data_IF_455361758910
#
_entry.id   IF_455361758910
#
_cell.length_a   1.000
_cell.length_b   1.000
_cell.length_c   1.000
_cell.angle_alpha   90.00
_cell.angle_beta   90.00
_cell.angle_gamma   90.00
#
_symmetry.space_group_name_H-M   'P 1'
#
loop_
_entity.id
_entity.type
_entity.pdbx_description
1 polymer ?
#
# COMPACT_ATOMS: atom_id res chain seq x y z
N UNK A 1 22.14 -5.84 -11.61
CA UNK A 1 21.43 -5.26 -10.35
C UNK A 1 20.20 -5.12 -10.72
N UNK A 2 19.44 -5.72 -9.79
CA UNK A 2 18.05 -6.35 -9.15
C UNK A 2 17.38 -5.13 -8.07
N UNK A 3 16.23 -4.18 -8.02
CA UNK A 3 15.22 -3.49 -7.06
C UNK A 3 14.53 -4.47 -6.50
N UNK A 4 15.40 -4.80 -5.54
CA UNK A 4 14.79 -5.33 -4.39
C UNK A 4 13.35 -4.29 -3.35
N UNK A 5 12.26 -4.88 -3.75
CA UNK A 5 11.07 -4.01 -3.10
C UNK A 5 9.99 -3.50 -4.61
N UNK A 6 9.03 -3.59 -4.77
CA UNK A 6 8.20 -3.33 -5.87
C UNK A 6 7.07 -2.58 -5.58
N UNK A 7 7.09 -1.92 -4.09
CA UNK A 7 5.84 -0.79 -4.05
C UNK A 7 5.92 0.27 -4.44
N UNK A 8 5.02 -0.12 -6.07
CA UNK A 8 4.87 0.82 -6.41
C UNK A 8 3.70 1.94 -5.94
N UNK A 9 4.44 3.10 -5.36
CA UNK A 9 3.01 3.86 -5.27
C UNK A 9 1.69 4.03 -6.37
N UNK A 10 0.64 3.94 -5.61
CA UNK A 10 -0.44 4.06 -6.46
C UNK A 10 -0.67 5.25 -7.25
N UNK A 11 -0.73 5.54 -7.74
CA UNK A 11 -1.36 6.64 -8.75
C UNK A 11 -3.27 6.98 -8.97
N UNK A 12 -3.33 8.32 -9.02
CA UNK A 12 -4.99 8.41 -9.65
C UNK A 12 -4.75 8.54 -10.90
N UNK A 13 -5.26 7.70 -11.51
CA UNK A 13 -5.68 8.16 -13.34
C UNK A 13 -6.74 8.82 -13.27
N UNK A 14 -7.04 10.04 -13.66
CA UNK A 14 -7.90 10.42 -14.49
C UNK A 14 -8.46 10.10 -15.64
N UNK A 15 -9.59 9.72 -16.64
CA UNK A 15 -9.64 9.36 -18.17
C UNK A 15 -10.56 10.48 -18.56
N UNK A 16 -9.23 11.33 -18.98
CA UNK A 16 -10.21 12.35 -19.81
C UNK A 16 -10.12 12.52 -21.06
N UNK A 17 -9.95 11.15 -21.70
CA UNK A 17 -10.20 10.93 -22.91
C UNK A 17 -11.94 10.49 -23.30
N UNK A 18 -12.54 9.77 -22.11
CA UNK A 18 -13.41 9.88 -21.97
C UNK A 18 -14.65 10.61 -21.99
N UNK A 19 -15.91 10.53 -22.37
CA UNK A 19 -16.84 11.45 -22.08
C UNK A 19 -17.09 12.36 -20.37
N UNK A 20 -17.43 11.25 -19.83
CA UNK A 20 -17.47 11.11 -18.24
C UNK A 20 -16.64 10.61 -17.87
N UNK A 21 -15.41 11.28 -17.94
CA UNK A 21 -14.13 10.75 -16.79
C UNK A 21 -13.94 10.37 -15.61
N UNK A 22 -13.88 9.21 -15.31
CA UNK A 22 -13.60 8.35 -14.20
C UNK A 22 -12.44 8.22 -13.58
N UNK A 23 -12.29 8.77 -12.09
CA UNK A 23 -10.88 7.94 -11.25
C UNK A 23 -11.05 7.04 -11.13
N UNK A 24 -9.54 6.55 -11.11
CA UNK A 24 -8.88 4.94 -11.41
C UNK A 24 -7.61 4.93 -10.33
N UNK A 25 -7.50 3.93 -9.67
CA UNK A 25 -5.95 3.31 -8.81
C UNK A 25 -5.37 2.86 -10.10
N UNK A 26 -3.99 3.03 -10.81
CA UNK A 26 -3.13 2.98 -11.50
C UNK A 26 -1.77 2.54 -10.60
N UNK A 27 -0.71 1.88 -10.85
CA UNK A 27 0.32 1.49 -10.55
C UNK A 27 1.55 1.89 -11.89
N UNK A 28 1.02 1.89 -12.76
CA UNK A 28 1.49 1.76 -13.97
C UNK A 28 0.87 2.44 -15.25
N UNK A 29 1.90 3.43 -15.91
CA UNK A 29 1.01 4.10 -16.78
C UNK A 29 0.97 3.20 -18.59
N UNK A 30 -0.42 3.67 -18.62
CA UNK A 30 -0.67 2.74 -20.16
C UNK A 30 -0.73 3.52 -21.45
N UNK A 31 0.19 4.95 -21.53
CA UNK A 31 0.13 5.77 -22.38
C UNK A 31 -0.56 6.11 -23.29
N UNK A 32 -1.73 6.30 -22.53
CA UNK A 32 -3.47 6.27 -22.94
C UNK A 32 -3.76 7.93 -22.96
N UNK A 33 -2.70 8.78 -22.55
CA UNK A 33 -2.89 10.48 -22.81
C UNK A 33 -4.20 10.80 -21.34
N UNK A 34 -3.83 10.06 -20.29
CA UNK A 34 -4.59 10.71 -19.42
C UNK A 34 -4.16 10.85 -18.54
N UNK A 35 -5.12 11.88 -17.29
CA UNK A 35 -4.16 13.04 -16.27
C UNK A 35 -3.71 11.79 -14.89
N UNK A 36 -2.56 11.71 -15.06
CA UNK A 36 -1.97 11.17 -13.66
C UNK A 36 -1.60 12.21 -12.86
N UNK A 37 -2.22 11.75 -11.09
CA UNK A 37 -1.69 12.62 -10.46
C UNK A 37 -1.11 11.57 -9.22
N UNK A 38 -0.10 12.07 -8.17
CA UNK A 38 0.36 11.36 -7.07
C UNK A 38 1.90 11.60 -7.67
N UNK A 39 3.04 10.51 -6.60
CA UNK A 39 2.83 9.28 -6.44
C UNK A 39 2.21 9.54 -4.93
N UNK A 40 0.66 8.86 -4.45
CA UNK A 40 0.44 8.79 -3.19
C UNK A 40 0.54 7.96 -1.85
N UNK A 41 0.99 8.80 -0.60
CA UNK A 41 1.63 8.03 0.22
C UNK A 41 1.35 6.68 0.66
N UNK A 42 -0.04 5.97 0.44
CA UNK A 42 0.00 5.09 0.88
C UNK A 42 -1.74 4.83 -0.19
N UNK A 43 -2.05 3.53 -0.22
CA UNK A 43 -3.40 3.20 -1.19
C UNK A 43 -4.37 3.72 -0.36
N UNK A 44 -4.49 3.82 1.17
CA UNK A 44 -4.98 4.10 2.18
C UNK A 44 -5.55 5.88 1.95
N UNK A 45 -4.26 6.41 1.60
CA UNK A 45 -4.51 7.94 1.28
C UNK A 45 -5.44 8.19 0.15
N UNK A 46 -4.45 7.46 -1.09
CA UNK A 46 -5.47 7.75 -2.57
C UNK A 46 -6.54 7.23 -2.12
N UNK A 47 -7.26 6.18 -1.65
CA UNK A 47 -8.32 6.27 -1.69
C UNK A 47 -9.40 7.13 -0.69
N UNK A 48 -8.74 7.42 0.31
CA UNK A 48 -9.77 9.04 1.12
C UNK A 48 -9.80 10.12 -0.18
N UNK A 49 -8.80 10.69 -0.75
CA UNK A 49 -8.82 11.29 -1.95
C UNK A 49 -9.89 10.76 -2.67
N UNK A 50 -9.82 9.58 -3.14
CA UNK A 50 -11.02 9.52 -4.76
C UNK A 50 -12.10 9.71 -3.54
N UNK A 51 -12.53 8.97 -2.90
CA UNK A 51 -14.42 9.66 -1.68
C UNK A 51 -13.89 11.09 -1.96
N UNK A 52 -12.90 11.72 -1.57
CA UNK A 52 -13.44 13.15 -1.20
C UNK A 52 -13.84 13.73 -2.40
N UNK A 53 -12.34 13.75 -3.90
CA UNK A 53 -12.74 14.01 -5.51
C UNK A 53 -14.96 13.55 -5.86
N UNK A 54 -14.52 12.84 -5.58
CA UNK A 54 -15.87 12.24 -5.81
C UNK A 54 -17.17 12.55 -4.94
N UNK A 55 -17.09 13.25 -3.93
CA UNK A 55 -18.07 13.81 -3.24
C UNK A 55 -18.22 15.26 -3.41
N UNK A 56 -17.11 15.73 -3.34
CA UNK A 56 -16.91 16.94 -3.71
C UNK A 56 -16.40 17.94 -5.11
N UNK A 57 -16.42 17.03 -6.21
CA UNK A 57 -16.25 16.99 -7.40
C UNK A 57 -17.73 16.08 -8.36
N UNK A 58 -18.41 15.65 -7.55
CA UNK A 58 -19.45 15.05 -8.12
C UNK A 58 -19.39 13.88 -9.57
N UNK A 59 -17.83 13.66 -9.20
CA UNK A 59 -17.18 12.50 -9.95
C UNK A 59 -17.65 10.99 -10.03
N UNK A 60 -18.07 10.62 -11.19
CA UNK A 60 -18.98 9.21 -11.02
C UNK A 60 -17.73 7.99 -10.33
N UNK A 61 -18.25 7.30 -9.58
CA UNK A 61 -17.87 5.89 -8.72
C UNK A 61 -18.10 4.68 -9.68
N UNK A 62 -18.94 4.56 -10.25
CA UNK A 62 -19.40 3.37 -10.97
C UNK A 62 -18.55 3.44 -12.22
N UNK A 63 -18.35 1.69 -12.08
CA UNK A 63 -17.29 1.43 -13.88
C UNK A 63 -18.25 0.76 -14.82
N UNK A 64 -17.02 0.83 -15.47
CA UNK A 64 -17.68 0.35 -17.03
C UNK A 64 -18.66 1.49 -17.52
N UNK A 65 -18.53 1.65 -18.97
CA UNK A 65 -19.35 2.48 -19.87
C UNK A 65 -20.13 3.25 -19.17
N UNK A 66 -20.57 4.32 -19.52
CA UNK A 66 -21.61 4.94 -19.00
C UNK A 66 -22.96 4.62 -19.34
N UNK A 67 -23.12 4.28 -20.59
CA UNK A 67 -24.21 3.59 -21.76
C UNK A 67 -24.83 2.55 -21.22
N UNK A 68 -23.52 1.73 -20.54
CA UNK A 68 -23.87 0.38 -19.99
C UNK A 68 -24.95 -0.01 -18.62
N UNK A 69 -25.59 1.37 -18.44
CA UNK A 69 -26.34 1.55 -16.89
C UNK A 69 -27.67 2.01 -17.11
N UNK A 70 -28.25 0.67 -16.82
CA UNK A 70 -29.76 0.78 -16.77
C UNK A 70 -30.86 1.70 -15.43
N UNK A 71 -31.72 2.29 -16.15
CA UNK A 71 -32.47 3.05 -15.54
C UNK A 71 -32.57 3.10 -13.88
N UNK A 72 -32.12 2.57 -13.10
CA UNK A 72 -32.44 2.48 -11.61
C UNK A 72 -31.32 2.83 -11.21
N UNK A 73 -31.67 4.23 -10.91
CA UNK A 73 -30.94 5.51 -10.02
C UNK A 73 -29.82 4.69 -8.95
N UNK A 74 -28.82 5.01 -9.32
CA UNK A 74 -27.63 3.72 -7.52
C UNK A 74 -27.72 4.87 -6.88
N UNK A 75 -27.46 3.74 -5.62
CA UNK A 75 -26.78 4.82 -4.80
C UNK A 75 -25.95 6.06 -4.33
N UNK A 76 -25.33 6.17 -5.12
CA UNK A 76 -24.54 7.60 -5.00
C UNK A 76 -25.09 8.45 -5.74
N UNK A 77 -26.10 8.34 -6.74
CA UNK A 77 -27.21 9.35 -6.90
C UNK A 77 -28.07 9.82 -5.99
N UNK A 78 -28.63 8.51 -4.91
CA UNK A 78 -30.07 8.99 -4.27
C UNK A 78 -29.04 9.40 -3.36
N UNK A 79 -27.20 9.39 -2.50
CA UNK A 79 -27.11 10.29 -1.99
C UNK A 79 -26.64 11.68 -2.37
N UNK A 80 -26.72 11.96 -3.54
CA UNK A 80 -26.30 13.28 -4.02
C UNK A 80 -24.91 13.29 -4.68
N UNK A 81 -24.06 12.21 -4.39
CA UNK A 81 -22.74 12.31 -4.62
C UNK A 81 -22.32 12.29 -6.51
N UNK A 82 -23.18 12.03 -6.96
CA UNK A 82 -23.44 12.18 -8.57
C UNK A 82 -24.55 12.33 -9.00
N UNK A 83 -24.46 12.95 -10.05
CA UNK A 83 -25.64 14.19 -10.60
C UNK A 83 -26.74 13.31 -11.98
N UNK A 84 -25.88 12.14 -11.72
CA UNK A 84 -26.87 11.15 -12.54
C UNK A 84 -26.53 11.67 -14.36
N UNK A 85 -25.07 11.60 -14.54
CA UNK A 85 -24.70 11.06 -16.02
C UNK A 85 -25.13 10.07 -16.98
N UNK A 86 -25.38 8.97 -16.27
CA UNK A 86 -26.09 7.82 -16.73
C UNK A 86 -27.48 8.07 -17.17
N UNK A 87 -28.39 9.15 -16.60
CA UNK A 87 -29.71 8.72 -16.51
C UNK A 87 -29.73 10.24 -17.34
N UNK A 88 -29.15 10.77 -18.06
CA UNK A 88 -29.16 11.83 -18.79
C UNK A 88 -29.14 13.39 -18.17
N UNK A 89 -29.29 13.30 -16.72
CA UNK A 89 -29.17 14.42 -15.98
C UNK A 89 -28.73 15.43 -15.36
N UNK A 90 -27.47 14.99 -16.08
CA UNK A 90 -26.32 16.22 -16.12
C UNK A 90 -25.55 16.08 -17.60
N UNK A 91 -25.45 16.93 -18.07
CA UNK A 91 -25.06 17.55 -19.60
C UNK A 91 -23.23 16.68 -19.09
N UNK A 92 -22.89 16.77 -20.54
CA UNK A 92 -21.00 16.43 -21.24
C UNK A 92 -20.29 17.57 -20.44
N UNK A 93 -20.72 18.94 -20.54
CA UNK A 93 -19.72 20.20 -20.17
C UNK A 93 -19.82 20.46 -19.25
N UNK A 94 -20.99 19.70 -18.40
CA UNK A 94 -20.85 20.50 -16.71
C UNK A 94 -20.15 19.70 -16.15
N UNK A 95 -20.46 18.07 -16.80
CA UNK A 95 -19.40 17.15 -15.86
C UNK A 95 -18.62 17.45 -16.24
N UNK A 96 -17.75 17.80 -17.13
CA UNK A 96 -16.23 17.99 -17.36
C UNK A 96 -15.76 19.70 -17.12
N UNK A 97 -16.75 20.34 -16.39
CA UNK A 97 -16.59 21.39 -15.67
C UNK A 97 -16.24 20.87 -14.35
N UNK A 98 -16.81 20.30 -13.87
CA UNK A 98 -16.69 19.72 -12.19
C UNK A 98 -15.08 18.83 -12.15
N UNK A 99 -15.04 17.70 -13.44
CA UNK A 99 -13.74 16.95 -13.57
C UNK A 99 -12.54 18.12 -13.76
N UNK A 100 -12.87 19.35 -14.18
CA UNK A 100 -11.87 20.41 -14.42
C UNK A 100 -11.32 20.84 -13.17
N UNK A 101 -12.41 21.21 -12.64
CA UNK A 101 -12.27 21.75 -11.35
C UNK A 101 -11.30 21.01 -9.76
N UNK A 102 -11.62 19.65 -10.33
CA UNK A 102 -11.26 18.36 -9.47
C UNK A 102 -9.26 18.45 -9.61
N UNK A 103 -9.07 18.61 -11.09
CA UNK A 103 -7.64 18.73 -11.22
C UNK A 103 -7.02 19.78 -11.01
N UNK A 104 -7.74 21.01 -11.05
CA UNK A 104 -6.75 22.31 -10.68
C UNK A 104 -6.99 22.66 -8.82
N UNK A 105 -7.71 22.01 -8.25
CA UNK A 105 -7.26 21.57 -7.05
C UNK A 105 -6.32 20.41 -6.33
N UNK A 106 -6.40 19.42 -7.58
CA UNK A 106 -4.71 18.68 -7.38
C UNK A 106 -3.86 19.10 -7.59
N UNK A 107 -4.03 20.09 -8.63
CA UNK A 107 -2.51 20.78 -8.91
C UNK A 107 -2.64 21.69 -7.52
N UNK A 108 -3.21 22.17 -6.71
CA UNK A 108 -2.71 23.51 -5.91
C UNK A 108 -3.45 24.43 -6.15
N UNK A 109 -4.02 24.19 -7.13
CA UNK A 109 -4.86 25.69 -7.65
C UNK A 109 -5.84 25.95 -6.98
N UNK A 110 -6.44 25.23 -5.41
CA UNK A 110 -7.46 25.52 -4.62
C UNK A 110 -8.34 27.07 -4.51
N UNK A 111 -6.99 27.83 -3.95
CA UNK A 111 -7.30 29.27 -3.71
C UNK A 111 -8.58 29.88 -4.76
N UNK A 112 -8.12 29.71 -6.36
CA UNK A 112 -8.92 30.06 -7.34
C UNK A 112 -9.81 29.42 -7.75
N UNK A 113 -10.35 28.14 -7.07
CA UNK A 113 -11.41 27.65 -7.84
C UNK A 113 -12.44 27.74 -6.67
N UNK A 114 -11.90 28.02 -4.94
CA UNK A 114 -12.70 28.34 -3.93
C UNK A 114 -12.89 29.40 -4.39
N UNK A 115 -12.39 31.16 -4.86
CA UNK A 115 -13.14 31.92 -4.89
C UNK A 115 -14.02 31.97 -6.49
N UNK A 116 -13.96 31.98 -7.10
CA UNK A 116 -14.87 31.08 -8.41
C UNK A 116 -15.98 30.84 -7.74
N UNK A 117 -16.04 29.35 -6.89
CA UNK A 117 -17.34 28.79 -6.19
C UNK A 117 -18.03 29.90 -4.97
N UNK A 118 -17.55 30.76 -4.56
CA UNK A 118 -17.96 31.62 -3.55
C UNK A 118 -18.43 32.57 -4.41
N UNK A 119 -18.14 33.63 -6.03
CA UNK A 119 -18.89 34.60 -6.68
C UNK A 119 -19.70 33.87 -6.72
N UNK A 120 -19.74 32.13 -7.44
CA UNK A 120 -21.19 31.55 -8.05
C UNK A 120 -22.36 31.44 -6.45
N UNK A 121 -22.25 31.05 -5.60
CA UNK A 121 -22.63 31.30 -4.62
C UNK A 121 -23.39 31.81 -4.00
N UNK A 122 -22.76 33.23 -3.94
CA UNK A 122 -22.90 34.94 -3.60
C UNK A 122 -24.11 34.57 -4.75
N UNK A 123 -24.47 35.08 -5.89
CA UNK A 123 -25.12 34.90 -7.32
C UNK A 123 -26.32 33.83 -7.08
N UNK A 124 -26.16 33.00 -6.81
CA UNK A 124 -27.45 31.94 -6.86
C UNK A 124 -28.00 32.70 -5.06
N UNK A 125 -27.40 32.85 -4.32
CA UNK A 125 -28.31 33.69 -3.17
C UNK A 125 -28.60 35.20 -3.26
N UNK A 126 -27.99 36.10 -4.13
CA UNK A 126 -28.59 37.09 -4.80
C UNK A 126 -30.01 36.74 -5.44
N UNK A 127 -30.31 35.82 -6.40
CA UNK A 127 -31.56 35.13 -7.10
C UNK A 127 -32.72 34.11 -6.01
N UNK A 128 -31.89 34.50 -5.23
CA UNK A 128 -32.89 33.82 -4.06
C UNK A 128 -32.94 32.59 -4.01
N UNK A 129 -31.67 31.84 -4.90
CA UNK A 129 -32.00 30.14 -5.01
C UNK A 129 -30.88 29.29 -3.66
N UNK A 130 -31.28 29.39 -2.45
CA UNK A 130 -30.94 29.26 -1.14
C UNK A 130 -30.41 27.52 -1.16
N UNK A 131 -31.24 26.85 -1.87
CA UNK A 131 -30.48 25.49 -1.69
C UNK A 131 -29.37 25.22 -3.05
N UNK A 132 -29.06 25.73 -4.06
CA UNK A 132 -28.26 26.13 -4.43
C UNK A 132 -26.83 26.87 -3.89
N UNK A 133 -26.82 27.60 -3.52
CA UNK A 133 -25.97 28.33 -2.67
C UNK A 133 -25.67 27.55 -1.60
N UNK A 134 -26.58 26.77 -0.35
CA UNK A 134 -26.24 26.17 0.15
C UNK A 134 -25.18 24.58 0.22
N UNK A 135 -25.46 24.24 -1.27
CA UNK A 135 -24.95 23.16 -1.74
C UNK A 135 -23.52 23.43 -2.43
N UNK A 136 -23.31 24.35 -2.80
CA UNK A 136 -22.26 25.85 -2.86
C UNK A 136 -21.26 25.63 -2.16
N UNK A 137 -21.78 26.23 -1.34
CA UNK A 137 -21.37 26.48 0.47
C UNK A 137 -20.66 25.39 0.94
N UNK A 138 -21.47 23.97 1.18
CA UNK A 138 -20.87 23.05 1.71
C UNK A 138 -20.10 22.24 0.34
N UNK A 139 -19.67 22.65 -0.56
CA UNK A 139 -18.83 22.20 -1.58
C UNK A 139 -17.30 23.37 -1.07
N UNK A 140 -17.56 24.30 -0.86
CA UNK A 140 -16.13 24.98 -0.62
C UNK A 140 -16.07 24.37 0.81
N UNK A 141 -16.94 24.52 1.70
CA UNK A 141 -16.33 23.64 3.33
C UNK A 141 -15.47 22.54 3.16
N UNK A 142 -16.19 21.35 2.25
CA UNK A 142 -15.37 20.54 1.74
C UNK A 142 -14.17 20.33 0.77
N UNK A 143 -13.91 21.44 0.08
CA UNK A 143 -12.74 21.43 -0.38
C UNK A 143 -11.64 22.25 0.54
N UNK A 144 -12.00 23.16 1.72
CA UNK A 144 -11.13 23.98 2.69
C UNK A 144 -10.40 22.80 3.31
N UNK A 145 -11.21 22.59 4.12
CA UNK A 145 -10.97 21.11 5.21
C UNK A 145 -9.76 20.60 4.51
N UNK A 146 -9.95 19.62 3.25
CA UNK A 146 -8.97 18.54 2.30
C UNK A 146 -7.54 19.63 2.63
N UNK A 147 -8.02 21.00 1.62
CA UNK A 147 -6.75 21.76 1.73
C UNK A 147 -6.06 22.15 2.62
N UNK A 148 -6.57 22.53 3.75
CA UNK A 148 -5.91 22.42 4.73
C UNK A 148 -5.39 21.59 6.13
N UNK A 149 -5.75 20.29 5.47
CA UNK A 149 -5.34 19.14 6.16
C UNK A 149 -4.14 18.78 4.87
N UNK A 150 -4.30 18.90 3.66
CA UNK A 150 -3.18 18.73 2.16
C UNK A 150 -1.59 19.67 3.04
N UNK A 151 -2.44 21.21 3.69
CA UNK A 151 -0.97 22.03 3.84
C UNK A 151 -0.44 21.99 5.23
N UNK A 152 -1.08 20.97 5.87
CA UNK A 152 -0.68 20.68 7.40
C UNK A 152 0.83 19.76 7.35
N UNK A 153 0.82 18.81 6.61
CA UNK A 153 1.62 17.53 6.24
C UNK A 153 2.16 17.87 5.24
N UNK A 154 2.52 19.79 4.19
CA UNK A 154 3.51 19.46 3.49
C UNK A 154 4.89 20.25 3.83
N UNK A 155 6.23 19.73 3.38
CA UNK A 155 6.93 20.73 3.96
C UNK A 155 7.58 21.78 2.22
N UNK A 156 7.35 23.15 2.09
CA UNK A 156 7.40 23.98 1.11
C UNK A 156 9.18 23.76 0.55
N UNK A 157 9.17 22.94 -0.46
CA UNK A 157 10.67 22.70 -0.98
C UNK A 157 11.01 24.33 -1.69
N UNK A 158 10.06 24.57 -2.63
CA UNK A 158 10.69 25.42 -3.19
C UNK A 158 10.67 24.39 -5.03
N UNK A 159 10.65 25.41 -6.47
CA UNK A 159 10.74 24.52 -7.50
C UNK A 159 9.60 24.06 -8.29
N UNK A 160 9.64 23.39 -9.27
CA UNK A 160 8.38 22.94 -9.63
C UNK A 160 7.96 21.33 -9.28
N UNK A 161 7.84 20.42 -10.42
CA UNK A 161 7.81 18.89 -10.00
C UNK A 161 9.19 18.61 -9.95
N UNK A 162 9.84 18.01 -9.32
CA UNK A 162 10.65 17.10 -8.56
C UNK A 162 11.11 16.25 -8.13
N UNK A 163 12.11 14.78 -8.45
CA UNK A 163 12.21 13.89 -7.74
C UNK A 163 13.66 14.17 -7.22
N UNK A 164 13.58 13.82 -5.88
CA UNK A 164 15.12 14.00 -5.48
C UNK A 164 15.37 12.87 -4.76
N UNK A 165 16.37 12.35 -5.52
CA UNK A 165 17.42 10.68 -5.16
C UNK A 165 18.48 10.98 -3.94
N UNK A 166 18.60 10.39 -2.95
CA UNK A 166 19.82 9.89 -2.04
C UNK A 166 19.98 8.41 -2.15
N UNK A 167 21.54 8.09 -2.25
CA UNK A 167 22.26 6.96 -2.06
C UNK A 167 22.47 6.73 -0.80
N UNK A 168 22.67 5.31 -0.25
CA UNK A 168 23.58 5.32 0.85
C UNK A 168 23.82 3.65 0.73
N UNK A 169 25.46 3.38 0.85
CA UNK A 169 25.76 2.25 0.32
C UNK A 169 26.40 1.30 1.66
N UNK A 170 25.60 0.33 1.63
CA UNK A 170 26.16 -0.71 3.31
C UNK A 170 26.48 -1.83 2.99
N UNK A 171 26.98 -2.98 2.88
CA UNK A 171 27.39 -4.41 2.76
C UNK A 171 26.91 -4.86 1.25
N UNK A 172 27.44 -4.48 0.44
CA UNK A 172 27.15 -4.95 -0.98
C UNK A 172 25.73 -4.66 -1.42
N UNK A 173 25.22 -3.72 -1.24
CA UNK A 173 23.79 -2.74 -1.07
C UNK A 173 23.92 -1.38 -1.53
N UNK A 174 23.04 -0.89 -2.46
CA UNK A 174 23.08 0.14 -2.70
C UNK A 174 21.52 0.86 -2.41
N UNK A 175 21.22 1.58 -1.11
CA UNK A 175 19.84 1.72 -0.33
C UNK A 175 19.61 3.70 -1.35
N UNK A 176 18.81 2.95 -1.73
CA UNK A 176 18.00 4.64 -2.63
C UNK A 176 16.85 5.84 -1.90
N UNK A 177 16.67 6.71 -1.37
CA UNK A 177 15.50 7.51 -1.35
C UNK A 177 15.26 8.15 -1.90
N UNK A 178 13.75 8.08 -2.30
CA UNK A 178 13.06 8.99 -3.50
C UNK A 178 12.30 9.97 -3.03
N UNK A 179 12.42 11.16 -2.70
CA UNK A 179 11.73 12.70 -2.23
C UNK A 179 10.78 13.03 -3.46
N UNK A 180 9.72 12.46 -3.71
CA UNK A 180 8.67 13.42 -4.48
C UNK A 180 8.25 14.47 -4.31
N UNK A 181 8.99 15.44 -4.71
CA UNK A 181 8.04 17.11 -5.18
C UNK A 181 7.19 17.55 -6.02
N UNK A 182 6.12 17.83 -5.77
CA UNK A 182 5.14 18.64 -7.07
C UNK A 182 4.63 20.09 -6.47
N UNK A 183 4.59 20.68 -7.24
CA UNK A 183 4.42 21.92 -7.18
C UNK A 183 4.76 22.75 -6.17
N UNK A 184 6.62 22.30 -6.00
CA UNK A 184 7.22 22.74 -5.06
C UNK A 184 6.96 21.92 -3.09
N UNK A 185 6.19 21.29 -3.61
CA UNK A 185 5.42 20.62 -2.33
C UNK A 185 6.28 19.33 -2.05
N UNK A 186 6.78 18.87 -0.90
CA UNK A 186 7.05 17.24 -0.64
C UNK A 186 5.64 16.29 -0.52
N UNK A 187 5.44 15.68 -1.14
CA UNK A 187 4.08 14.82 -1.21
C UNK A 187 4.41 13.26 -0.82
N UNK A 188 5.90 12.72 -0.14
CA UNK A 188 5.78 11.67 0.40
C UNK A 188 7.82 11.40 -0.28
N UNK A 189 7.96 10.53 0.66
CA UNK A 189 8.78 9.51 -0.38
C UNK A 189 9.03 8.07 -0.11
N UNK A 190 10.20 7.49 -1.08
CA UNK A 190 10.45 5.82 -0.95
C UNK A 190 11.49 5.49 -0.46
N UNK A 191 11.95 4.47 -0.57
CA UNK A 191 13.22 3.70 -0.02
C UNK A 191 13.42 2.11 -0.91
N UNK A 192 14.06 2.52 -2.02
CA UNK A 192 14.37 1.14 -2.24
C UNK A 192 15.79 0.57 -2.10
N UNK A 193 16.30 -0.76 -2.13
CA UNK A 193 17.33 -1.48 -2.13
C UNK A 193 17.95 -2.30 -3.02
N UNK A 194 18.79 -2.07 -3.92
CA UNK A 194 19.60 -2.27 -5.00
C UNK A 194 20.93 -3.39 -4.61
N UNK A 195 20.59 -4.91 -4.89
CA UNK A 195 22.24 -5.17 -4.98
C UNK A 195 23.08 -4.83 -5.76
N UNK A 196 24.61 -4.06 -5.06
CA UNK A 196 25.11 -3.33 -5.98
C UNK A 196 26.77 -3.91 -5.04
N UNK A 197 26.80 -4.68 -6.30
CA UNK A 197 28.79 -5.13 -5.86
C UNK A 197 29.57 -4.05 -5.22
N UNK A 198 30.60 -4.75 -4.16
CA UNK A 198 31.32 -3.46 -4.24
C UNK A 198 32.14 -2.98 -4.85
N UNK A 199 32.64 -2.01 -4.49
CA UNK A 199 33.55 -1.30 -5.71
C UNK A 199 32.87 -0.40 -7.12
N UNK A 200 31.69 -1.02 -6.93
CA UNK A 200 30.52 -0.18 -8.18
C UNK A 200 30.55 1.44 -7.89
N UNK A 201 30.99 2.25 -8.72
CA UNK A 201 31.04 3.60 -8.90
C UNK A 201 29.02 3.66 -8.71
N UNK A 202 29.05 4.91 -7.69
CA UNK A 202 28.07 5.31 -7.68
C UNK A 202 26.91 6.26 -8.53
N UNK A 203 27.69 6.52 -10.15
CA UNK A 203 27.38 6.81 -10.96
C UNK A 203 26.20 5.69 -11.72
N UNK A 204 27.26 3.98 -11.84
CA UNK A 204 26.49 3.37 -12.11
C UNK A 204 25.25 2.46 -11.63
N UNK A 205 25.60 2.93 -9.69
CA UNK A 205 24.49 2.59 -9.22
C UNK A 205 22.94 3.16 -9.43
N UNK A 206 23.37 4.51 -9.40
CA UNK A 206 22.80 5.74 -9.63
C UNK A 206 21.70 5.59 -11.74
N UNK A 207 22.80 4.46 -12.59
CA UNK A 207 22.27 4.88 -14.10
C UNK A 207 21.30 3.27 -13.79
N UNK A 208 21.61 2.48 -13.26
CA UNK A 208 20.97 1.13 -13.16
C UNK A 208 19.18 1.54 -12.06
N UNK A 209 19.56 2.33 -11.38
CA UNK A 209 18.75 2.38 -10.27
C UNK A 209 17.49 3.31 -11.27
N UNK A 210 17.69 4.42 -11.90
CA UNK A 210 16.71 5.47 -12.47
C UNK A 210 16.28 4.85 -13.72
N UNK A 211 16.99 3.77 -14.62
CA UNK A 211 16.38 3.44 -15.64
C UNK A 211 15.78 1.75 -15.04
N UNK A 212 15.47 1.33 -13.92
CA UNK A 212 14.80 0.36 -13.25
C UNK A 212 13.60 0.93 -12.77
N UNK A 213 13.65 2.22 -11.85
CA UNK A 213 12.48 2.78 -11.85
C UNK A 213 12.05 3.58 -11.96
N UNK A 214 12.21 4.43 -13.31
CA UNK A 214 11.53 5.22 -14.25
C UNK A 214 10.85 4.34 -15.43
N UNK A 215 11.15 3.03 -15.71
CA UNK A 215 10.91 2.57 -16.44
C UNK A 215 9.36 2.27 -16.86
N UNK A 216 8.75 1.81 -15.67
CA UNK A 216 7.48 1.40 -15.55
C UNK A 216 6.34 3.01 -14.82
N UNK A 217 6.87 3.78 -14.35
CA UNK A 217 6.67 4.83 -13.69
C UNK A 217 5.33 5.39 -14.40
N UNK A 218 4.63 6.23 -14.12
CA UNK A 218 3.32 6.65 -15.15
C UNK A 218 3.47 8.36 -14.71
N UNK A 219 4.40 8.49 -14.39
CA UNK A 219 4.60 9.91 -14.04
C UNK A 219 6.05 10.32 -13.96
N UNK A 220 6.60 11.46 -14.85
CA UNK A 220 7.86 11.98 -14.83
C UNK A 220 7.86 13.77 -14.14
N UNK A 221 8.90 13.66 -13.43
CA UNK A 221 8.68 15.31 -12.61
C UNK A 221 9.87 15.87 -14.09
N UNK A 222 9.57 17.24 -13.65
CA UNK A 222 10.24 17.86 -14.59
C UNK A 222 11.70 18.39 -14.21
N UNK A 223 12.23 17.74 -13.02
CA UNK A 223 13.76 17.63 -13.00
C UNK A 223 13.54 16.29 -11.54
N UNK A 224 15.31 15.85 -11.89
CA UNK A 224 14.71 14.59 -11.33
C UNK A 224 16.75 15.26 -10.75
N UNK A 225 16.91 15.01 -9.88
CA UNK A 225 18.09 15.54 -8.43
C UNK A 225 19.05 14.30 -8.57
N UNK A 226 20.04 13.97 -8.69
CA UNK A 226 20.42 12.68 -8.14
C UNK A 226 21.75 13.13 -7.85
N UNK A 227 22.06 12.06 -6.50
CA UNK A 227 23.26 12.21 -5.93
C UNK A 227 24.66 12.36 -6.79
N UNK A 228 25.16 11.45 -7.63
CA UNK A 228 26.34 11.34 -8.36
C UNK A 228 25.81 11.42 -9.39
N UNK A 229 26.84 11.44 -10.36
CA UNK A 229 26.57 11.59 -11.98
C UNK A 229 26.48 9.89 -12.70
N UNK A 230 25.98 9.65 -13.33
CA UNK A 230 25.74 8.71 -14.04
C UNK A 230 26.67 9.34 -15.05
N UNK A 231 27.05 7.87 -15.90
CA UNK A 231 27.70 7.48 -17.04
C UNK A 231 27.00 8.14 -18.60
N UNK A 232 25.55 7.71 -18.23
CA UNK A 232 25.16 7.82 -19.46
C UNK A 232 23.81 8.91 -19.47
N UNK A 233 24.02 10.04 -18.25
CA UNK A 233 23.22 11.16 -18.05
C UNK A 233 22.11 11.76 -18.78
N UNK A 234 22.94 11.89 -20.32
CA UNK A 234 22.62 12.41 -21.57
C UNK A 234 21.63 11.44 -22.61
N UNK A 235 21.76 9.92 -22.35
CA UNK A 235 20.70 9.15 -22.70
C UNK A 235 19.17 9.00 -22.05
N UNK A 236 19.71 8.96 -20.43
CA UNK A 236 18.86 9.23 -19.25
C UNK A 236 18.01 10.12 -19.31
N UNK A 237 18.51 11.74 -19.54
CA UNK A 237 17.62 12.59 -19.61
C UNK A 237 16.69 12.62 -21.20
N UNK A 238 17.20 12.27 -22.10
CA UNK A 238 16.43 12.09 -23.75
C UNK A 238 15.66 11.15 -23.44
N UNK A 239 15.90 10.31 -22.75
CA UNK A 239 15.01 9.01 -22.60
C UNK A 239 13.82 9.16 -21.67
N UNK A 240 13.80 10.06 -20.36
CA UNK A 240 12.66 10.74 -19.84
C UNK A 240 11.87 11.69 -20.62
N UNK A 241 12.67 12.54 -21.07
CA UNK A 241 12.36 13.95 -21.87
C UNK A 241 11.13 12.88 -23.07
N UNK A 242 11.81 12.15 -24.02
CA UNK A 242 10.44 11.59 -24.79
C UNK A 242 9.73 10.76 -24.31
N UNK A 243 9.69 10.11 -23.11
CA UNK A 243 8.39 9.54 -22.52
C UNK A 243 7.21 10.38 -21.68
N UNK A 244 8.21 11.59 -21.10
CA UNK A 244 7.23 12.88 -20.88
C UNK A 244 6.49 13.57 -21.78
N UNK A 245 6.79 13.56 -23.10
CA UNK A 245 6.87 14.34 -23.98
C UNK A 245 7.57 15.74 -24.22
N UNK A 246 7.93 16.00 -23.07
CA UNK A 246 8.63 17.40 -22.43
C UNK A 246 9.75 17.62 -22.12
N UNK A 247 11.05 18.38 -21.61
CA UNK A 247 12.04 18.37 -21.26
C UNK A 247 12.20 18.20 -19.92
N UNK A 248 13.16 16.79 -19.15
CA UNK A 248 13.04 16.60 -18.44
C UNK A 248 14.81 17.01 -17.94
N UNK A 249 15.20 18.03 -16.54
CA UNK A 249 16.46 17.90 -16.63
C UNK A 249 16.74 16.77 -15.74
N UNK A 250 18.32 16.53 -15.98
CA UNK A 250 18.31 15.20 -14.77
C UNK A 250 19.74 16.07 -14.51
N UNK A 251 20.02 16.46 -13.01
CA UNK A 251 20.77 17.40 -12.53
C UNK A 251 21.19 16.39 -11.61
N UNK A 252 22.63 17.02 -11.11
CA UNK A 252 23.58 16.14 -10.14
C UNK A 252 24.51 17.15 -9.14
N UNK A 253 23.48 18.36 -8.57
CA UNK A 253 24.06 19.18 -7.86
C UNK A 253 25.04 19.25 -7.57
N UNK A 254 26.11 20.14 -7.38
CA UNK A 254 27.19 19.86 -6.32
C UNK A 254 27.36 21.36 -5.32
N UNK A 255 26.59 21.87 -5.61
CA UNK A 255 26.58 23.17 -4.42
C UNK A 255 25.22 23.77 -4.58
N UNK A 256 25.08 24.73 -3.20
CA UNK A 256 23.13 25.63 -2.97
C UNK A 256 22.28 24.81 -2.61
N UNK A 257 21.17 24.91 -2.87
CA UNK A 257 19.91 24.71 -2.30
C UNK A 257 20.08 23.50 -2.68
N UNK A 258 19.88 23.26 -4.16
CA UNK A 258 19.71 21.77 -4.51
C UNK A 258 20.33 20.76 -4.34
N UNK A 259 21.83 20.90 -3.74
CA UNK A 259 22.71 19.73 -3.38
C UNK A 259 21.85 19.77 -2.03
N UNK A 260 21.80 20.80 -0.93
CA UNK A 260 21.58 20.51 0.33
C UNK A 260 20.13 19.42 0.33
N UNK A 261 19.34 19.54 -0.58
CA UNK A 261 18.23 18.47 -0.78
C UNK A 261 18.80 17.21 -0.80
N UNK A 262 19.31 17.34 -2.19
CA UNK A 262 20.39 15.97 -2.48
C UNK A 262 20.60 15.14 -1.17
N UNK A 263 21.60 15.90 -0.38
CA UNK A 263 22.55 15.66 1.00
C UNK A 263 21.37 15.29 2.26
N UNK A 264 20.46 15.51 2.06
CA UNK A 264 19.26 15.10 3.13
C UNK A 264 18.61 13.92 2.85
N UNK A 265 18.49 13.97 1.00
CA UNK A 265 18.13 12.44 1.03
C UNK A 265 19.06 11.58 1.19
N UNK A 266 20.47 11.72 1.09
CA UNK A 266 21.35 11.00 1.31
C UNK A 266 21.12 10.28 2.94
N UNK A 267 21.13 11.27 3.74
CA UNK A 267 21.18 10.94 4.53
C UNK A 267 20.19 10.32 5.62
N UNK A 268 18.87 10.71 4.58
CA UNK A 268 17.35 9.99 4.86
C UNK A 268 17.58 8.64 4.62
N UNK A 269 18.19 8.32 3.62
CA UNK A 269 19.02 6.76 2.82
C UNK A 269 19.38 5.89 4.07
N UNK A 270 20.45 6.75 4.67
CA UNK A 270 21.17 5.95 6.24
C UNK A 270 20.35 5.39 6.93
N UNK A 271 19.61 6.43 7.11
CA UNK A 271 18.40 6.33 8.49
C UNK A 271 17.87 5.38 7.98
N UNK A 272 17.27 4.86 7.03
CA UNK A 272 16.48 4.09 6.49
C UNK A 272 17.10 2.48 6.33
N UNK A 273 18.74 2.96 6.14
CA UNK A 273 19.62 1.56 5.75
C UNK A 273 19.65 1.10 7.56
N UNK A 274 19.90 2.18 8.80
CA UNK A 274 20.21 1.59 10.06
C UNK A 274 18.81 0.96 10.58
N UNK A 275 17.81 1.54 10.50
CA UNK A 275 15.97 1.02 10.98
C UNK A 275 15.88 -0.30 10.36
N UNK A 276 16.03 -0.32 8.88
CA UNK A 276 16.11 -1.83 8.15
C UNK A 276 16.84 -3.14 8.89
N UNK A 277 18.17 -2.52 8.97
CA UNK A 277 18.77 -3.50 9.72
C UNK A 277 18.74 -3.89 11.32
N UNK A 278 18.10 -2.95 11.98
CA UNK A 278 17.36 -2.67 13.36
C UNK A 278 16.43 -3.82 13.23
N UNK A 279 15.66 -4.08 12.43
CA UNK A 279 14.39 -4.30 12.20
C UNK A 279 14.56 -5.82 11.95
N UNK A 280 15.64 -6.10 10.73
CA UNK A 280 16.51 -7.43 10.44
C UNK A 280 16.55 -8.46 11.39
N UNK A 281 17.89 -7.37 12.58
CA UNK A 281 18.17 -8.16 13.17
C UNK A 281 16.96 -8.82 14.85
N UNK A 282 16.04 -8.10 14.39
CA UNK A 282 15.34 -8.28 15.65
C UNK A 282 14.31 -9.29 15.22
N UNK A 283 13.73 -9.08 14.08
CA UNK A 283 13.49 -10.06 13.37
C UNK A 283 13.98 -11.75 13.67
N UNK A 284 15.25 -11.81 13.55
CA UNK A 284 16.09 -12.72 13.42
C UNK A 284 15.98 -13.15 15.04
N UNK A 285 16.54 -11.98 16.03
CA UNK A 285 16.13 -12.51 17.42
C UNK A 285 15.25 -13.04 17.98
N UNK A 286 13.96 -12.28 17.19
CA UNK A 286 12.56 -13.38 17.22
C UNK A 286 13.05 -14.88 16.94
N UNK A 287 13.34 -15.20 15.63
CA UNK A 287 13.31 -16.75 15.57
C UNK A 287 14.46 -17.27 15.87
N UNK A 288 15.42 -17.30 16.78
CA UNK A 288 16.46 -17.73 17.55
C UNK A 288 15.85 -17.73 18.85
N UNK A 289 15.02 -17.03 19.46
CA UNK A 289 14.33 -17.32 20.88
C UNK A 289 13.05 -17.86 20.52
N UNK A 290 12.46 -18.43 19.41
CA UNK A 290 11.53 -19.06 18.38
C UNK A 290 12.40 -20.82 18.97
N UNK A 291 13.00 -20.62 18.18
CA UNK A 291 13.65 -22.18 18.04
C UNK A 291 14.14 -22.29 19.18
N UNK A 292 14.88 -21.71 20.02
CA UNK A 292 15.36 -21.91 21.46
C UNK A 292 14.26 -22.51 22.60
N UNK A 293 12.98 -21.64 22.27
CA UNK A 293 12.03 -22.48 23.45
C UNK A 293 11.18 -23.40 22.96
N UNK A 294 10.83 -23.69 21.61
CA UNK A 294 10.38 -24.85 20.94
C UNK A 294 11.51 -25.83 20.65
N UNK A 295 12.95 -25.84 20.91
CA UNK A 295 13.77 -26.91 20.67
C UNK A 295 13.58 -27.28 19.33
N UNK A 296 13.68 -26.46 18.27
CA UNK A 296 13.88 -26.75 16.79
C UNK A 296 15.40 -27.17 16.32
N UNK A 297 15.68 -27.70 15.89
CA UNK A 297 17.08 -28.28 14.81
C UNK A 297 17.47 -26.74 14.56
N UNK A 298 16.73 -26.06 13.87
CA UNK A 298 17.12 -24.93 12.72
C UNK A 298 16.34 -23.86 13.13
N UNK A 299 16.67 -22.40 13.34
CA UNK A 299 15.59 -21.46 13.14
C UNK A 299 14.72 -21.52 12.02
N UNK A 300 13.12 -21.49 12.11
CA UNK A 300 12.24 -21.68 11.18
C UNK A 300 12.18 -20.35 10.09
N UNK A 301 12.78 -20.98 8.72
CA UNK A 301 12.46 -20.14 7.79
C UNK A 301 10.99 -19.75 7.38
N UNK A 302 10.07 -20.79 7.67
CA UNK A 302 8.89 -20.34 6.97
C UNK A 302 7.69 -20.59 8.17
N UNK A 303 7.24 -19.90 8.71
CA UNK A 303 6.30 -20.06 9.81
C UNK A 303 4.51 -20.19 9.01
N UNK A 304 3.28 -21.08 9.64
CA UNK A 304 2.02 -20.62 9.11
C UNK A 304 0.79 -20.66 10.53
N UNK A 305 0.49 -19.68 10.66
CA UNK A 305 -0.67 -20.03 11.82
C UNK A 305 -1.58 -20.18 11.66
N UNK A 306 -2.18 -20.47 12.44
CA UNK A 306 -4.00 -21.10 12.08
C UNK A 306 -4.49 -20.20 12.96
N UNK A 307 -6.02 -19.85 12.67
CA UNK A 307 -7.01 -19.17 13.51
C UNK A 307 -8.60 -20.29 13.49
N UNK A 308 -9.14 -19.97 14.32
CA UNK A 308 -10.35 -20.58 13.89
C UNK A 308 -11.58 -19.27 14.65
N UNK A 309 -12.20 -18.73 13.80
CA UNK A 309 -12.80 -17.35 13.68
C UNK A 309 -14.54 -17.91 13.66
N UNK A 310 -15.45 -17.53 15.20
CA UNK A 310 -16.78 -18.02 15.13
C UNK A 310 -17.53 -16.48 14.59
N UNK A 311 -17.54 -16.66 13.73
CA UNK A 311 -18.99 -15.46 13.26
C UNK A 311 -20.39 -15.32 13.49
N UNK A 312 -20.72 -14.89 14.43
CA UNK A 312 -22.15 -14.22 15.20
C UNK A 312 -23.36 -15.13 13.61
N UNK A 313 -23.69 -16.19 13.96
CA UNK A 313 -24.36 -16.47 12.21
C UNK A 313 -23.64 -18.09 11.58
N UNK A 314 -24.22 -18.73 12.35
CA UNK A 314 -24.17 -20.24 11.31
C UNK A 314 -22.65 -20.65 10.77
N UNK A 315 -21.72 -19.59 10.28
CA UNK A 315 -20.69 -19.80 9.23
C UNK A 315 -19.11 -19.80 10.22
N UNK A 316 -18.76 -21.22 10.61
CA UNK A 316 -17.13 -21.12 10.73
C UNK A 316 -16.46 -21.05 9.79
N UNK A 317 -15.20 -19.94 10.42
CA UNK A 317 -14.02 -19.41 9.39
C UNK A 317 -13.06 -19.71 9.94
N UNK A 318 -12.29 -20.43 9.08
CA UNK A 318 -10.73 -20.95 9.38
C UNK A 318 -9.98 -19.63 8.60
N UNK A 319 -8.51 -19.47 8.91
CA UNK A 319 -7.62 -18.16 8.48
C UNK A 319 -6.41 -19.47 8.59
N UNK A 320 -5.73 -18.73 7.74
CA UNK A 320 -4.03 -19.34 7.99
C UNK A 320 -3.18 -18.25 7.58
N UNK A 321 -1.87 -17.64 8.14
CA UNK A 321 -1.22 -16.41 7.66
C UNK A 321 0.14 -17.23 7.48
N UNK A 322 0.88 -16.55 6.75
CA UNK A 322 2.37 -17.35 6.39
C UNK A 322 3.44 -15.98 6.96
N UNK A 323 4.29 -16.72 7.51
CA UNK A 323 5.51 -15.96 7.44
C UNK A 323 6.83 -16.47 6.99
N UNK A 324 8.00 -15.54 6.53
CA UNK A 324 9.36 -15.63 6.03
C UNK A 324 10.74 -15.04 6.66
N UNK A 325 11.33 -15.57 7.54
CA UNK A 325 12.27 -14.61 7.73
C UNK A 325 11.96 -13.60 8.64
N UNK A 326 10.86 -14.29 9.58
CA UNK A 326 10.08 -13.44 10.78
C UNK A 326 8.92 -12.43 9.67
N UNK A 327 9.01 -12.29 8.36
CA UNK A 327 8.27 -11.32 7.68
C UNK A 327 6.77 -12.00 7.36
N UNK A 328 5.51 -11.22 7.53
CA UNK A 328 4.59 -11.28 6.61
C UNK A 328 4.71 -11.81 5.22
N UNK A 329 4.53 -13.26 4.78
CA UNK A 329 4.06 -13.85 3.32
C UNK A 329 2.59 -13.28 3.42
N UNK A 330 2.30 -12.52 2.37
CA UNK A 330 0.85 -12.18 1.99
C UNK A 330 0.54 -13.23 1.17
N UNK A 331 1.25 -13.43 -0.14
CA UNK A 331 0.48 -14.44 -1.15
C UNK A 331 0.68 -15.93 -0.29
N UNK A 332 0.83 -16.05 0.81
CA UNK A 332 0.86 -17.45 1.56
C UNK A 332 -0.55 -17.23 2.32
N UNK A 333 -1.24 -16.43 2.67
CA UNK A 333 -2.67 -16.09 3.56
C UNK A 333 -3.49 -17.15 2.94
N UNK A 334 -4.39 -17.29 3.77
CA UNK A 334 -5.58 -18.51 2.96
C UNK A 334 -6.71 -18.36 4.08
N UNK A 335 -8.05 -18.57 3.55
CA UNK A 335 -8.87 -17.99 4.50
C UNK A 335 -9.99 -19.55 3.68
N UNK A 336 -10.45 -20.80 4.80
CA UNK A 336 -11.13 -21.63 5.05
C UNK A 336 -12.94 -21.72 5.01
N UNK A 337 -13.42 -21.77 4.21
CA UNK A 337 -15.07 -21.97 5.00
C UNK A 337 -15.05 -23.64 5.48
N UNK A 338 -15.34 -23.94 6.74
CA UNK A 338 -15.07 -25.13 7.18
C UNK A 338 -16.65 -25.56 6.90
N UNK A 339 -16.66 -27.02 6.58
CA UNK A 339 -17.45 -27.79 5.84
C UNK A 339 -18.02 -28.84 6.89
N UNK A 340 -17.17 -29.15 7.88
CA UNK A 340 -17.67 -30.54 8.25
C UNK A 340 -18.40 -30.24 9.77
N UNK A 341 -18.77 -28.80 10.44
CA UNK A 341 -19.75 -28.87 11.60
C UNK A 341 -21.28 -28.38 11.33
N UNK A 342 -21.78 -29.46 10.41
CA UNK A 342 -23.13 -29.20 11.04
C UNK A 342 -23.60 -29.22 12.37
N UNK A 343 -24.05 -28.23 12.91
CA UNK A 343 -25.08 -27.82 14.21
C UNK A 343 -24.42 -27.89 15.60
N UNK A 344 -23.00 -27.73 15.68
CA UNK A 344 -22.53 -27.46 16.94
C UNK A 344 -20.60 -26.65 16.24
N UNK A 345 -20.15 -25.59 17.29
CA UNK A 345 -18.77 -25.04 16.95
C UNK A 345 -18.20 -26.33 17.87
N UNK A 346 -17.35 -27.34 17.04
CA UNK A 346 -16.28 -27.85 17.40
C UNK A 346 -15.54 -27.12 16.58
N UNK A 347 -14.18 -26.46 16.77
CA UNK A 347 -13.42 -25.69 17.33
C UNK A 347 -12.18 -27.25 17.15
N UNK A 348 -12.16 -28.13 17.37
CA UNK A 348 -10.79 -28.71 17.50
C UNK A 348 -11.42 -29.99 16.06
N UNK A 349 -12.43 -30.06 15.29
CA UNK A 349 -12.51 -30.63 14.28
C UNK A 349 -12.34 -29.89 13.24
N UNK A 350 -12.88 -28.16 13.59
CA UNK A 350 -12.39 -27.38 12.15
C UNK A 350 -10.72 -27.00 12.71
N UNK A 351 -10.13 -27.32 13.45
CA UNK A 351 -8.72 -27.26 13.33
C UNK A 351 -8.35 -28.26 12.46
N UNK A 352 -8.52 -29.30 13.01
CA UNK A 352 -8.19 -30.42 12.23
C UNK A 352 -8.11 -30.57 10.36
N UNK A 353 -9.54 -29.94 10.42
CA UNK A 353 -9.70 -29.38 8.85
C UNK A 353 -9.29 -29.13 8.40
N UNK A 354 -9.08 -27.90 8.47
CA UNK A 354 -8.22 -26.79 8.08
C UNK A 354 -6.89 -26.78 7.83
N UNK A 355 -5.93 -27.33 8.70
CA UNK A 355 -4.59 -28.08 9.14
C UNK A 355 -4.53 -29.50 7.78
N UNK A 356 -5.14 -30.29 8.05
CA UNK A 356 -5.30 -31.35 7.13
C UNK A 356 -5.40 -30.99 5.30
N UNK A 357 -6.10 -30.15 5.06
CA UNK A 357 -6.43 -29.61 4.25
C UNK A 357 -5.46 -28.65 3.34
N UNK A 358 -4.64 -27.81 4.13
CA UNK A 358 -3.49 -27.21 4.00
C UNK A 358 -2.24 -27.85 3.67
N UNK A 359 -1.98 -29.36 4.52
CA UNK A 359 -1.05 -29.67 4.35
C UNK A 359 -1.12 -30.67 3.58
N UNK A 360 -2.33 -31.76 3.45
CA UNK A 360 -2.34 -32.10 2.09
C UNK A 360 -1.90 -31.31 0.69
N UNK A 361 -2.66 -30.39 0.31
CA UNK A 361 -2.89 -29.30 -0.50
C UNK A 361 -1.33 -29.06 -0.78
N UNK A 362 0.04 -28.92 -0.02
CA UNK A 362 1.07 -28.64 -0.42
C UNK A 362 1.99 -30.06 -0.37
N UNK A 363 1.57 -31.29 -0.27
CA UNK A 363 1.98 -32.59 -0.58
C UNK A 363 1.74 -32.96 -1.96
N UNK A 364 0.64 -32.71 -2.24
CA UNK A 364 -0.02 -33.07 -3.63
C UNK A 364 0.55 -32.24 -4.61
N UNK A 365 0.42 -30.75 -4.50
CA UNK A 365 1.00 -29.76 -5.37
C UNK A 365 2.32 -29.67 -5.77
N UNK A 366 3.68 -30.36 -4.74
CA UNK A 366 4.92 -30.59 -4.23
C UNK A 366 5.07 -28.59 -3.83
N UNK A 367 4.01 -27.99 -2.88
CA UNK A 367 4.43 -26.87 -2.00
C UNK A 367 5.13 -27.20 -1.20
N UNK A 368 6.04 -25.82 -0.90
CA UNK A 368 7.25 -25.82 0.20
C UNK A 368 6.77 -25.57 2.03
N UNK A 369 7.39 -26.49 2.39
CA UNK A 369 6.30 -26.99 3.79
C UNK A 369 6.57 -26.34 4.47
N UNK A 370 5.94 -25.96 5.87
CA UNK A 370 6.61 -24.94 6.82
C UNK A 370 7.62 -25.54 7.53
N UNK A 371 8.63 -24.84 8.35
CA UNK A 371 9.29 -25.27 8.71
C UNK A 371 8.41 -25.57 10.51
N UNK A 372 7.71 -24.76 10.67
CA UNK A 372 6.63 -24.59 12.18
C UNK A 372 5.37 -24.12 11.89
N UNK A 373 4.27 -24.87 11.92
CA UNK A 373 2.74 -24.37 12.45
C UNK A 373 2.64 -24.03 13.83
N UNK A 374 1.98 -22.74 13.74
CA UNK A 374 1.57 -22.05 15.16
C UNK A 374 -0.37 -22.08 14.68
N UNK A 375 -0.65 -22.51 15.79
CA UNK A 375 -2.45 -23.31 16.50
C UNK A 375 -2.46 -21.81 17.48
N UNK A 376 -3.59 -21.04 17.09
CA UNK A 376 -4.11 -19.72 17.93
C UNK A 376 -5.32 -20.88 18.30
N UNK A 377 -4.49 -21.05 19.75
CA UNK A 377 -5.78 -21.53 20.77
C UNK A 377 -5.04 -23.07 21.74
N UNK A 378 -5.99 -23.55 22.64
CA UNK A 378 -5.15 -24.73 23.23
C UNK A 378 -4.55 -25.85 22.95
N UNK A 379 -4.33 -26.58 24.19
CA UNK A 379 -4.06 -27.95 23.91
C UNK A 379 -4.96 -29.16 22.84
N UNK A 380 -6.17 -29.15 23.28
CA UNK A 380 -7.24 -29.32 22.01
C UNK A 380 -6.65 -29.19 20.82
N UNK A 381 -6.42 -28.07 20.02
CA UNK A 381 -6.46 -27.90 19.31
C UNK A 381 -5.09 -28.17 18.63
N UNK A 382 -4.58 -28.31 19.32
CA UNK A 382 -2.94 -28.77 19.14
C UNK A 382 -2.84 -30.20 19.07
N UNK A 383 -3.22 -31.15 19.73
CA UNK A 383 -3.50 -32.46 19.57
C UNK A 383 -4.38 -32.52 18.11
N UNK A 384 -5.53 -32.11 17.57
CA UNK A 384 -6.37 -32.02 16.40
C UNK A 384 -5.55 -31.80 15.40
N UNK A 385 -4.59 -30.99 15.40
CA UNK A 385 -3.50 -30.19 13.97
C UNK A 385 -2.47 -31.43 14.28
N UNK A 386 -2.29 -32.07 14.83
CA UNK A 386 -0.82 -33.10 15.01
C UNK A 386 -1.24 -33.95 14.68
N UNK A 387 -2.70 -34.29 14.97
CA UNK A 387 -3.73 -35.70 14.08
C UNK A 387 -3.62 -35.27 12.54
N UNK A 388 -3.99 -34.48 12.37
CA UNK A 388 -4.00 -34.00 11.24
C UNK A 388 -2.47 -34.08 10.33
N UNK A 389 -1.17 -33.68 10.84
CA UNK A 389 -0.18 -34.32 10.06
C UNK A 389 0.56 -35.26 10.06
N UNK A 390 -0.04 -36.37 11.21
CA UNK A 390 0.54 -37.35 11.14
C UNK A 390 -0.22 -38.20 9.84
N UNK A 391 -1.77 -38.09 9.79
CA UNK A 391 -2.44 -38.62 8.93
C UNK A 391 -2.04 -38.56 7.31
N UNK A 392 -1.23 -37.19 7.08
CA UNK A 392 -0.45 -36.80 5.46
C UNK A 392 1.24 -37.52 5.68
N UNK A 393 1.67 -37.84 7.13
CA UNK A 393 3.17 -38.25 7.30
C UNK A 393 3.77 -36.80 6.93
N UNK A 394 3.40 -35.82 7.14
CA UNK A 394 4.17 -34.41 7.62
C UNK A 394 4.17 -34.34 9.20
N UNK A 395 4.72 -35.71 10.26
CA UNK A 395 5.19 -35.66 11.79
C UNK A 395 6.30 -34.58 11.87
N UNK A 396 7.05 -34.48 11.00
CA UNK A 396 8.30 -33.62 10.94
C UNK A 396 8.35 -32.14 11.03
N UNK A 397 7.01 -32.30 10.63
CA UNK A 397 7.36 -30.37 11.14
C UNK A 397 6.68 -29.95 12.10
N UNK A 398 7.19 -28.66 12.46
CA UNK A 398 7.74 -28.27 13.89
C UNK A 398 6.00 -27.51 14.40
N UNK A 399 5.23 -27.82 15.11
CA UNK A 399 4.40 -27.74 15.52
C UNK A 399 4.19 -27.43 17.18
N UNK A 400 3.09 -26.30 16.95
CA UNK A 400 3.03 -25.70 18.50
C UNK A 400 2.16 -24.59 18.53
N UNK A 401 1.15 -24.83 19.95
CA UNK A 401 -0.10 -23.57 20.40
C UNK A 401 0.14 -22.48 21.08
N UNK A 402 -0.37 -21.57 20.87
CA UNK A 402 -0.52 -20.22 21.57
C UNK A 402 -1.99 -20.11 21.95
N UNK A 403 -1.81 -20.18 23.72
CA UNK A 403 -3.11 -19.04 24.61
C UNK A 403 -2.37 -18.08 25.36
N UNK A 404 -3.58 -17.50 26.03
CA UNK A 404 -3.13 -16.58 26.81
C UNK A 404 -3.32 -17.83 28.06
N UNK A 405 -2.42 -17.36 29.17
CA UNK A 405 -2.15 -18.06 30.31
C UNK A 405 -3.43 -17.97 31.54
N UNK A 406 -3.96 -18.30 32.25
CA UNK A 406 -4.66 -17.94 32.94
C UNK A 406 -4.02 -18.62 34.51
N UNK A 407 -3.69 -17.13 35.36
CA UNK A 407 -3.01 -18.06 36.87
C UNK A 407 -3.88 -17.27 37.58
N UNK A 408 -4.13 -17.78 39.30
CA UNK A 408 -4.69 -17.45 40.26
C UNK A 408 -4.34 -15.91 40.79
N UNK A 409 -3.09 -16.06 40.41
CA UNK A 409 -1.99 -14.58 41.50
C UNK A 409 -2.24 -13.64 40.38
N UNK A 410 -2.63 -13.58 39.12
CA UNK A 410 -2.00 -12.93 38.01
C UNK A 410 -2.96 -12.38 36.87
N UNK A 411 -4.15 -11.70 37.05
CA UNK A 411 -5.20 -11.35 35.81
C UNK A 411 -4.64 -10.91 34.53
N UNK A 412 -3.17 -11.07 34.23
CA UNK A 412 -2.53 -10.29 33.02
C UNK A 412 -1.31 -11.14 32.46
N UNK A 413 -2.00 -11.65 30.74
CA UNK A 413 -1.63 -11.48 29.86
C UNK A 413 -0.09 -12.16 29.33
N UNK A 414 0.56 -13.10 29.79
CA UNK A 414 1.48 -13.66 29.50
C UNK A 414 1.36 -15.05 28.54
N UNK A 415 1.45 -14.84 27.12
CA UNK A 415 1.34 -15.77 26.49
C UNK A 415 1.44 -17.36 26.42
N UNK A 416 1.68 -18.39 26.37
CA UNK A 416 1.95 -19.66 26.70
C UNK A 416 1.78 -20.76 25.67
N UNK A 417 2.93 -21.19 24.93
CA UNK A 417 3.09 -22.65 24.16
C UNK A 417 2.91 -23.93 24.71
N UNK A 418 2.19 -24.51 24.18
CA UNK A 418 2.09 -25.96 24.13
C UNK A 418 2.52 -26.54 23.00
N UNK A 419 3.72 -27.34 23.17
CA UNK A 419 4.24 -28.44 22.27
C UNK A 419 3.85 -29.92 22.04
N UNK A 420 3.57 -30.18 21.55
CA UNK A 420 3.36 -32.01 21.14
C UNK A 420 3.72 -32.62 22.15
N UNK A 421 3.05 -33.42 22.96
CA UNK A 421 3.88 -34.90 23.94
C UNK A 421 4.64 -33.93 25.18
N UNK A 422 4.77 -32.44 25.72
CA UNK A 422 4.71 -31.95 27.11
C UNK A 422 3.67 -31.64 28.12
N UNK A 423 3.76 -31.59 29.01
CA UNK A 423 2.77 -32.15 29.96
C UNK A 423 2.61 -30.20 30.03
N UNK A 424 3.35 -30.20 30.22
CA UNK A 424 3.96 -28.46 30.92
C UNK A 424 4.32 -27.18 29.58
N UNK A 425 3.31 -26.06 29.40
CA UNK A 425 3.65 -25.37 28.79
C UNK A 425 5.13 -24.48 28.86
N UNK A 426 5.68 -23.72 27.34
CA UNK A 426 6.63 -23.34 27.54
C UNK A 426 6.15 -21.63 27.41
N UNK A 427 6.84 -20.74 28.56
CA UNK A 427 7.16 -19.73 28.54
C UNK A 427 7.84 -18.72 28.19
N UNK A 428 8.10 -17.74 27.43
CA UNK A 428 8.51 -16.64 26.50
C UNK A 428 8.59 -15.27 26.77
#
# INVERSE_FOLDING_TARGET
MLLRDDKHFPYLKLSTQEDYPRLSVVRRSAGDGADYLGPFPSPGSLRRTIRFLQKAFHIRACTGGIEDKTSRRCIYFQMGQCLGPCDGLQGREDYRAGVRDALDFLRGKSGALVGRLRAEMEEESGALRFEAAAKLRDRIRDIEEVAEQQQQRVIAVGGGDQDILGLHREGGRALFRVFFVRGGRLLGDQVFTLVAPEGLPDGEAVSGFVKQHYASQAFLPAEVLLPAAPPDAEVIARWLSGRKERKVEVLFPRRGAKRRLVEMACENAGQAAERQAAEALREQAGLDAVQKALGLEAPSVRIEAFDISNLHGSHIVGASVAFRDGRPLKDGYRRYQIRSVAGAADDFASMREIVLRRVERLVNEGGEMPDLILIDGGKGQLSAAAAALEEVGAADVGLCAISKGRTADNPGDQDVFYLPGQPDPVRM
#
